data_IF_739948837626
#
_entry.id   IF_739948837626
#
_cell.length_a   1.000
_cell.length_b   1.000
_cell.length_c   1.000
_cell.angle_alpha   90.00
_cell.angle_beta   90.00
_cell.angle_gamma   90.00
#
_symmetry.space_group_name_H-M   'P 1'
#
loop_
_entity.id
_entity.type
_entity.pdbx_description
1 polymer ?
#
# COMPACT_ATOMS: atom_id res chain seq x y z
N UNK A 1 46.94 -0.36 -7.38
CA UNK A 1 46.42 -1.55 -7.50
C UNK A 1 45.38 -0.75 -8.79
N UNK A 2 46.71 -1.05 -10.14
CA UNK A 2 46.21 -0.75 -11.64
C UNK A 2 45.51 -2.10 -11.68
N UNK A 3 44.21 -1.60 -13.13
CA UNK A 3 43.69 -2.39 -14.10
C UNK A 3 42.57 -2.29 -14.33
N UNK A 4 41.93 -1.76 -15.70
CA UNK A 4 42.53 -1.30 -17.13
C UNK A 4 41.10 -1.31 -17.74
N UNK A 5 41.02 -0.30 -18.57
CA UNK A 5 40.11 -0.37 -19.89
C UNK A 5 40.19 -1.03 -21.03
N UNK A 6 39.72 -1.59 -21.27
CA UNK A 6 39.84 -2.30 -23.06
C UNK A 6 38.94 -2.09 -23.50
N UNK A 7 39.47 -0.92 -24.46
CA UNK A 7 38.57 -0.75 -26.07
C UNK A 7 38.92 -1.75 -27.51
N UNK A 8 38.39 -2.35 -27.48
CA UNK A 8 38.21 -2.87 -29.18
C UNK A 8 37.82 -2.28 -30.45
N UNK A 9 38.50 -2.11 -31.11
CA UNK A 9 38.10 -1.60 -32.33
C UNK A 9 36.98 -2.09 -33.44
N UNK A 10 36.60 -1.22 -34.20
CA UNK A 10 35.73 -1.18 -35.60
C UNK A 10 36.65 -1.99 -36.56
N UNK A 11 35.97 -3.13 -37.47
CA UNK A 11 36.74 -2.83 -39.17
C UNK A 11 35.10 -3.02 -39.55
N UNK A 12 35.71 -2.46 -40.78
CA UNK A 12 34.32 -1.77 -42.03
C UNK A 12 34.89 -2.83 -43.49
N UNK A 13 33.38 -3.08 -44.04
CA UNK A 13 33.07 -3.10 -45.66
C UNK A 13 32.60 -4.42 -45.47
N UNK A 14 31.64 -4.69 -46.42
CA UNK A 14 31.60 -4.45 -48.36
C UNK A 14 30.06 -4.47 -48.18
N UNK A 15 30.08 -3.71 -49.65
CA UNK A 15 28.82 -3.83 -50.35
C UNK A 15 28.69 -4.94 -51.33
N UNK A 16 27.19 -5.35 -51.77
CA UNK A 16 26.61 -6.87 -51.75
C UNK A 16 25.30 -5.98 -52.99
N UNK A 17 25.37 -5.47 -53.92
CA UNK A 17 23.79 -5.54 -54.37
C UNK A 17 22.57 -6.79 -54.62
N UNK A 18 21.65 -6.63 -54.94
CA UNK A 18 21.06 -8.16 -54.68
C UNK A 18 19.66 -7.28 -54.61
N UNK A 19 18.90 -7.12 -55.64
CA UNK A 19 17.20 -6.95 -55.21
C UNK A 19 16.67 -8.56 -55.87
N UNK A 20 16.02 -8.44 -54.91
CA UNK A 20 15.43 -10.03 -55.01
C UNK A 20 13.81 -9.26 -54.48
N UNK A 21 12.90 -9.05 -55.86
CA UNK A 21 11.29 -8.97 -55.08
C UNK A 21 10.62 -9.99 -54.61
N UNK A 22 10.15 -9.44 -53.56
CA UNK A 22 9.23 -10.38 -52.15
C UNK A 22 8.16 -9.55 -52.43
N UNK A 23 6.83 -10.20 -52.56
CA UNK A 23 5.56 -9.42 -52.58
C UNK A 23 5.43 -8.89 -50.76
N UNK A 24 4.21 -8.44 -51.08
CA UNK A 24 3.83 -7.54 -49.48
C UNK A 24 2.65 -8.51 -48.63
N UNK A 25 3.88 -8.74 -47.87
CA UNK A 25 3.53 -9.95 -46.86
C UNK A 25 2.33 -8.55 -46.12
N UNK A 26 0.90 -9.50 -46.07
CA UNK A 26 0.27 -8.86 -45.26
C UNK A 26 0.44 -8.21 -44.05
N UNK A 27 0.44 -6.91 -43.60
CA UNK A 27 0.37 -6.72 -42.66
C UNK A 27 -0.44 -6.88 -41.99
N UNK A 28 -0.26 -8.07 -40.98
CA UNK A 28 -1.27 -8.81 -39.70
C UNK A 28 -1.51 -7.09 -38.86
N UNK A 29 -2.84 -6.66 -38.55
CA UNK A 29 -3.15 -5.55 -37.99
C UNK A 29 -3.52 -6.74 -37.05
N UNK A 30 -2.10 -6.82 -35.54
CA UNK A 30 -2.00 -7.05 -34.20
C UNK A 30 -3.01 -5.21 -33.30
N UNK A 31 -3.67 -6.13 -33.12
CA UNK A 31 -4.44 -5.37 -32.54
C UNK A 31 -3.59 -4.82 -31.24
N UNK A 32 -3.12 -4.43 -30.78
CA UNK A 32 -2.30 -3.97 -29.81
C UNK A 32 -3.75 -3.52 -29.08
N UNK A 33 -4.25 -4.83 -28.16
CA UNK A 33 -5.09 -4.83 -26.45
C UNK A 33 -4.29 -4.09 -25.81
N UNK A 34 -4.58 -2.98 -25.46
CA UNK A 34 -3.58 -2.36 -23.99
C UNK A 34 -4.24 -2.80 -23.02
N UNK A 35 -3.45 -3.13 -22.55
CA UNK A 35 -3.30 -4.55 -21.37
C UNK A 35 -3.54 -3.05 -20.78
N UNK A 36 -5.11 -2.97 -19.81
CA UNK A 36 -5.18 -1.71 -18.82
C UNK A 36 -4.64 -2.59 -17.83
N UNK A 37 -3.23 -1.45 -17.55
CA UNK A 37 -2.32 -0.86 -16.89
C UNK A 37 -3.40 -1.49 -15.41
N UNK A 38 -2.64 -2.41 -14.68
CA UNK A 38 -3.32 -2.47 -12.99
C UNK A 38 -3.20 -1.20 -12.15
N UNK A 39 -3.80 -0.52 -11.56
CA UNK A 39 -4.22 0.54 -10.41
C UNK A 39 -2.76 0.31 -10.09
N UNK A 40 -2.11 1.16 -9.92
CA UNK A 40 -0.71 1.43 -8.66
C UNK A 40 -1.29 1.02 -7.09
N UNK A 41 -0.91 1.01 -6.38
CA UNK A 41 -1.19 0.73 -4.63
C UNK A 41 -1.37 2.71 -4.38
N UNK A 42 -0.70 3.16 -5.30
CA UNK A 42 -1.02 4.69 -4.73
C UNK A 42 -2.31 5.21 -5.00
N UNK A 43 -2.56 4.93 -6.54
CA UNK A 43 -3.83 4.68 -7.22
C UNK A 43 -5.09 4.64 -6.45
N UNK A 44 -4.88 3.61 -5.71
CA UNK A 44 -5.77 2.69 -5.11
C UNK A 44 -6.16 3.18 -3.56
N UNK A 45 -4.73 3.98 -2.67
CA UNK A 45 -5.05 4.62 -1.58
C UNK A 45 -5.53 6.03 -1.88
N UNK A 46 -5.21 6.95 -2.86
CA UNK A 46 -6.10 7.90 -3.22
C UNK A 46 -7.64 8.02 -3.54
N UNK A 47 -8.09 6.55 -3.80
CA UNK A 47 -9.35 6.70 -3.31
C UNK A 47 -10.31 6.67 -1.98
N UNK A 48 -9.32 6.50 -1.13
CA UNK A 48 -9.51 6.71 0.03
C UNK A 48 -9.77 8.36 0.63
N UNK A 49 -9.53 9.17 -0.19
CA UNK A 49 -9.63 10.77 0.61
C UNK A 49 -11.68 10.93 0.74
N UNK A 50 -11.43 11.13 1.83
CA UNK A 50 -13.11 11.18 2.26
C UNK A 50 -13.13 11.55 3.54
N UNK A 51 -14.39 11.36 4.17
CA UNK A 51 -14.89 11.20 5.55
C UNK A 51 -16.05 9.77 5.35
N UNK A 52 -14.89 9.13 6.58
CA UNK A 52 -15.27 7.87 7.73
C UNK A 52 -15.83 7.72 8.57
N UNK A 53 -17.04 7.17 8.54
CA UNK A 53 -17.22 6.51 10.36
C UNK A 53 -17.22 5.00 10.32
N UNK A 54 -16.70 4.48 11.55
CA UNK A 54 -17.01 2.72 12.25
C UNK A 54 -16.15 2.70 13.23
N UNK A 55 -15.59 1.66 13.17
CA UNK A 55 -15.08 1.34 14.72
C UNK A 55 -13.22 0.39 14.80
N UNK A 56 -12.41 1.26 15.86
CA UNK A 56 -11.40 0.47 15.60
C UNK A 56 -11.63 -1.09 16.77
N UNK A 57 -11.50 -2.40 16.27
CA UNK A 57 -11.97 -3.45 16.87
C UNK A 57 -10.34 -4.17 17.23
N UNK A 58 -10.53 -4.54 18.94
CA UNK A 58 -9.06 -5.37 18.91
C UNK A 58 -9.76 -6.55 20.60
N UNK A 59 -8.60 -7.93 19.69
CA UNK A 59 -9.20 -8.86 20.75
C UNK A 59 -8.51 -8.78 21.77
N UNK A 60 -9.60 -9.02 22.79
CA UNK A 60 -9.41 -9.20 24.26
C UNK A 60 -8.71 -10.63 24.50
N UNK A 61 -6.85 -10.26 24.96
CA UNK A 61 -6.34 -11.63 25.60
C UNK A 61 -7.37 -12.86 26.53
N UNK A 62 -7.83 -11.59 27.18
CA UNK A 62 -8.49 -12.87 28.16
C UNK A 62 -9.58 -13.02 27.81
N UNK A 63 -10.94 -13.01 27.39
CA UNK A 63 -12.32 -13.24 27.08
C UNK A 63 -11.98 -13.79 25.19
N UNK A 64 -10.62 -13.45 24.55
CA UNK A 64 -10.80 -13.58 23.52
C UNK A 64 -12.16 -12.96 21.93
N UNK A 65 -12.35 -12.31 22.80
CA UNK A 65 -13.65 -11.66 22.16
C UNK A 65 -13.21 -10.06 21.35
N UNK A 66 -13.94 -9.63 20.85
CA UNK A 66 -13.55 -8.88 20.13
C UNK A 66 -14.36 -7.46 20.51
N UNK A 67 -13.43 -6.69 20.99
CA UNK A 67 -14.00 -5.16 21.62
C UNK A 67 -13.48 -4.29 20.32
N UNK A 68 -14.97 -3.30 20.54
CA UNK A 68 -14.69 -2.40 19.50
C UNK A 68 -15.25 -0.66 19.85
N UNK A 69 -14.47 0.16 19.92
CA UNK A 69 -14.44 1.79 20.15
C UNK A 69 -14.97 2.54 18.47
N UNK A 70 -15.70 3.19 18.10
CA UNK A 70 -16.17 3.81 17.51
C UNK A 70 -14.79 4.79 17.07
N UNK A 71 -14.77 5.36 15.57
CA UNK A 71 -13.86 6.31 15.41
C UNK A 71 -14.08 6.84 13.97
N UNK A 72 -14.12 8.04 14.11
CA UNK A 72 -14.01 8.93 12.79
C UNK A 72 -13.02 9.40 12.28
N UNK A 73 -12.78 9.33 10.79
CA UNK A 73 -11.66 9.25 10.10
C UNK A 73 -11.86 10.06 8.58
N UNK A 74 -11.17 11.64 8.50
CA UNK A 74 -11.08 12.49 7.46
C UNK A 74 -9.59 11.88 6.76
N UNK A 75 -9.44 11.76 5.45
CA UNK A 75 -8.68 11.26 4.45
C UNK A 75 -8.22 12.52 3.54
N UNK A 76 -7.59 13.24 3.74
CA UNK A 76 -7.01 14.66 2.71
C UNK A 76 -5.93 14.16 1.63
N UNK A 77 -6.07 13.88 0.37
CA UNK A 77 -4.72 14.14 -0.50
C UNK A 77 -4.19 15.31 -0.62
N UNK A 78 -2.66 15.86 -0.83
CA UNK A 78 -2.18 16.66 -0.87
C UNK A 78 -2.07 17.23 -2.55
N UNK A 79 -2.19 18.07 -3.08
CA UNK A 79 -1.81 18.58 -4.75
C UNK A 79 -0.80 18.00 -5.32
N UNK A 80 0.16 17.47 -4.76
CA UNK A 80 1.52 16.66 -4.66
C UNK A 80 0.84 14.82 -5.45
N UNK A 81 -0.12 14.50 -5.12
CA UNK A 81 -1.12 13.13 -5.62
C UNK A 81 -0.18 12.07 -5.06
N UNK A 82 0.76 12.65 -3.93
CA UNK A 82 1.52 11.34 -2.99
C UNK A 82 1.25 11.59 -1.83
N UNK A 83 1.07 12.78 -0.82
CA UNK A 83 0.84 12.98 -0.19
C UNK A 83 -0.62 12.92 0.43
N UNK A 84 -0.76 11.68 1.87
CA UNK A 84 -2.29 11.76 2.37
C UNK A 84 -1.88 12.48 3.57
N UNK A 85 -2.87 13.08 4.19
CA UNK A 85 -3.12 13.19 5.66
C UNK A 85 -4.31 12.74 6.35
N UNK A 86 -4.16 11.74 7.23
CA UNK A 86 -5.38 10.97 7.75
C UNK A 86 -5.65 11.80 9.48
N UNK A 87 -6.34 11.87 9.86
CA UNK A 87 -6.85 12.58 10.97
C UNK A 87 -7.98 11.86 11.66
N UNK A 88 -7.76 10.66 12.35
CA UNK A 88 -8.30 9.88 13.04
C UNK A 88 -8.89 10.55 14.67
N UNK A 89 -10.39 10.09 15.00
CA UNK A 89 -10.08 10.35 16.79
C UNK A 89 -11.59 9.08 16.30
N UNK A 90 -10.66 8.25 17.73
CA UNK A 90 -11.09 6.91 18.74
C UNK A 90 -11.49 7.75 20.06
N UNK A 91 -13.34 7.43 20.06
CA UNK A 91 -13.88 7.71 21.32
C UNK A 91 -13.56 6.23 22.09
N UNK A 92 -13.12 6.48 23.26
CA UNK A 92 -12.62 5.64 24.39
C UNK A 92 -13.71 5.78 25.69
N UNK A 93 -14.42 6.89 25.14
CA UNK A 93 -15.59 7.45 26.54
C UNK A 93 -15.06 8.27 26.91
N UNK A 94 -16.45 9.22 27.16
CA UNK A 94 -16.45 10.47 27.80
C UNK A 94 -15.59 11.80 27.94
N UNK A 95 -14.42 11.42 28.54
CA UNK A 95 -13.33 11.91 29.30
C UNK A 95 -12.24 11.57 28.40
N UNK A 96 -11.98 10.73 27.52
CA UNK A 96 -10.27 9.73 27.01
C UNK A 96 -10.89 9.96 25.40
N UNK A 97 -11.29 11.05 24.80
CA UNK A 97 -10.95 11.21 22.90
C UNK A 97 -9.62 10.91 22.82
N UNK A 98 -9.15 9.80 21.94
CA UNK A 98 -7.68 9.79 21.26
C UNK A 98 -7.66 10.57 20.09
N UNK A 99 -6.72 11.40 19.70
CA UNK A 99 -6.60 12.38 17.86
C UNK A 99 -5.06 11.41 17.83
N UNK A 100 -5.37 10.95 16.26
CA UNK A 100 -4.04 10.34 15.80
C UNK A 100 -4.17 11.23 14.48
N UNK A 101 -3.21 11.95 14.11
CA UNK A 101 -2.91 12.98 12.46
C UNK A 101 -1.80 11.60 12.14
N UNK A 102 -1.90 11.12 11.05
CA UNK A 102 -0.99 10.10 10.16
C UNK A 102 -0.55 11.05 8.89
N UNK A 103 0.53 11.28 9.05
CA UNK A 103 0.87 11.95 7.54
C UNK A 103 1.60 10.69 6.44
N UNK A 104 1.36 10.37 5.22
CA UNK A 104 2.52 9.28 4.57
C UNK A 104 2.54 9.86 3.13
N UNK A 105 3.69 9.85 2.86
CA UNK A 105 3.81 9.64 1.20
C UNK A 105 4.64 8.51 0.92
N UNK A 106 4.04 8.31 -0.40
CA UNK A 106 4.03 7.55 -1.37
C UNK A 106 4.88 7.88 -2.53
N UNK A 107 5.72 6.67 -2.30
CA UNK A 107 6.49 6.38 -3.51
C UNK A 107 6.27 5.20 -4.67
N UNK A 108 5.88 5.82 -5.83
CA UNK A 108 5.00 4.64 -6.44
C UNK A 108 5.84 3.84 -7.18
N UNK A 109 7.05 4.62 -7.50
CA UNK A 109 8.08 3.43 -8.29
C UNK A 109 8.34 2.18 -7.23
N UNK A 110 8.98 2.64 -5.98
CA UNK A 110 9.28 1.25 -5.10
C UNK A 110 7.97 0.88 -4.66
N UNK A 111 6.81 1.38 -5.25
CA UNK A 111 5.55 0.93 -4.42
C UNK A 111 5.99 0.55 -2.89
N UNK A 112 6.35 1.87 -2.56
CA UNK A 112 6.30 1.96 -0.57
C UNK A 112 5.60 3.54 -0.48
N UNK A 113 5.42 3.29 1.20
CA UNK A 113 4.87 4.31 1.80
C UNK A 113 5.29 4.75 2.90
N UNK A 114 6.08 5.68 3.16
CA UNK A 114 6.61 6.36 4.37
C UNK A 114 5.40 7.08 5.21
N UNK A 115 5.13 6.58 6.18
CA UNK A 115 4.32 7.32 6.95
C UNK A 115 4.92 7.66 9.17
N UNK A 116 4.38 8.81 9.29
CA UNK A 116 4.41 9.11 10.47
C UNK A 116 3.29 9.59 11.11
N UNK A 117 2.97 9.07 12.56
CA UNK A 117 1.68 9.31 13.27
C UNK A 117 1.79 9.86 14.31
N UNK A 118 1.38 11.00 14.58
CA UNK A 118 1.12 12.45 15.65
C UNK A 118 -0.05 11.67 16.85
N UNK A 119 0.64 11.63 17.55
CA UNK A 119 -0.61 11.19 19.17
C UNK A 119 -0.04 11.75 20.31
N UNK A 120 -1.06 12.48 20.84
CA UNK A 120 -0.46 13.05 22.20
C UNK A 120 0.32 12.18 23.46
N UNK A 121 1.59 12.97 23.70
CA UNK A 121 2.36 11.84 24.81
C UNK A 121 2.47 10.33 24.01
N UNK A 122 2.71 10.44 22.72
CA UNK A 122 3.26 9.37 22.41
C UNK A 122 4.89 9.82 20.94
N UNK A 123 5.82 9.11 21.14
CA UNK A 123 7.00 9.92 20.23
C UNK A 123 6.48 9.23 19.01
N UNK A 124 7.01 9.96 17.99
CA UNK A 124 6.80 9.86 16.44
C UNK A 124 7.78 9.51 16.32
N UNK A 125 7.89 8.28 15.33
CA UNK A 125 8.78 7.43 14.59
C UNK A 125 8.26 6.96 13.03
N UNK A 126 9.08 7.63 11.96
CA UNK A 126 8.63 7.26 10.45
C UNK A 126 8.74 5.70 10.38
N UNK A 127 8.09 5.06 9.82
CA UNK A 127 7.61 3.90 9.42
C UNK A 127 7.74 3.86 8.08
N UNK A 128 8.46 2.61 7.54
CA UNK A 128 8.16 2.63 5.81
C UNK A 128 7.83 1.45 5.78
N UNK A 129 6.72 0.71 4.44
CA UNK A 129 6.13 -0.12 4.28
C UNK A 129 6.29 -0.06 3.28
N UNK A 130 6.12 -2.12 2.18
CA UNK A 130 6.33 -2.09 1.31
C UNK A 130 4.48 -2.22 0.63
N UNK A 131 4.30 -1.91 -0.63
CA UNK A 131 3.03 -2.32 -0.70
C UNK A 131 2.77 -3.35 -2.05
N UNK A 132 2.12 -4.17 -1.76
CA UNK A 132 1.23 -5.00 -2.49
C UNK A 132 -0.31 -5.03 -3.48
N UNK A 133 -0.73 -5.03 -4.59
CA UNK A 133 -1.73 -4.98 -5.23
C UNK A 133 -1.93 -6.73 -5.00
N UNK A 134 -3.61 -6.97 -4.18
CA UNK A 134 -3.57 -8.56 -3.93
C UNK A 134 -4.57 -8.40 -5.07
N UNK A 135 -5.70 -7.81 -4.72
CA UNK A 135 -7.05 -7.88 -5.64
C UNK A 135 -7.58 -6.47 -6.05
N UNK A 136 -7.41 -6.35 -7.70
CA UNK A 136 -8.33 -4.85 -7.86
C UNK A 136 -9.62 -5.62 -9.08
N UNK A 137 -10.91 -4.75 -8.51
CA UNK A 137 -11.97 -5.28 -9.72
C UNK A 137 -12.27 -3.56 -10.34
N UNK A 138 -11.96 -2.58 -9.76
CA UNK A 138 -12.42 -1.22 -9.89
C UNK A 138 -11.73 0.27 -8.66
N UNK A 139 -11.79 0.87 -8.66
CA UNK A 139 -11.54 2.18 -7.76
C UNK A 139 -12.34 2.12 -6.53
N UNK A 140 -13.28 1.58 -6.42
CA UNK A 140 -13.59 1.26 -5.10
C UNK A 140 -13.98 -0.24 -4.51
N UNK A 141 -13.49 -1.48 -5.03
CA UNK A 141 -13.20 -2.65 -4.99
C UNK A 141 -11.48 -2.90 -4.87
N UNK A 142 -11.08 -3.37 -3.92
CA UNK A 142 -9.46 -3.72 -4.20
C UNK A 142 -9.11 -4.09 -2.83
N UNK A 143 -7.87 -4.90 -2.84
CA UNK A 143 -7.27 -5.60 -1.62
C UNK A 143 -5.72 -4.55 -1.66
N UNK A 144 -5.27 -4.23 -0.93
CA UNK A 144 -3.99 -4.14 -0.76
C UNK A 144 -3.29 -4.10 0.41
N UNK A 145 -1.76 -4.86 0.27
CA UNK A 145 -1.21 -5.36 1.65
C UNK A 145 -0.14 -5.00 1.54
N UNK A 146 0.31 -4.11 3.00
CA UNK A 146 1.40 -3.21 3.73
C UNK A 146 2.22 -4.78 4.13
N UNK A 147 3.36 -4.58 4.19
CA UNK A 147 4.50 -5.04 5.00
C UNK A 147 5.75 -4.02 5.73
N UNK A 148 5.93 -4.63 7.14
CA UNK A 148 6.79 -4.13 7.35
C UNK A 148 7.59 -5.04 8.27
N UNK A 149 8.65 -4.59 9.06
CA UNK A 149 9.31 -5.23 10.22
C UNK A 149 9.41 -3.97 11.21
N UNK A 150 8.67 -4.65 12.27
CA UNK A 150 8.49 -3.37 13.66
C UNK A 150 8.39 -4.36 15.16
N UNK A 151 8.04 -3.99 15.68
CA UNK A 151 7.98 -4.08 17.23
C UNK A 151 6.16 -4.90 17.66
N UNK A 152 6.62 -5.72 18.58
CA UNK A 152 4.93 -6.42 18.57
C UNK A 152 5.58 -6.93 20.13
N UNK A 153 4.69 -6.64 21.37
CA UNK A 153 5.61 -6.40 22.78
C UNK A 153 6.74 -6.00 23.11
N UNK A 154 7.64 -6.65 23.37
CA UNK A 154 8.81 -6.62 23.49
C UNK A 154 10.11 -7.14 22.43
N UNK A 155 9.23 -7.91 21.32
CA UNK A 155 10.11 -8.45 20.38
C UNK A 155 10.24 -7.87 18.67
N UNK A 156 10.80 -7.77 18.17
CA UNK A 156 10.61 -8.07 16.52
C UNK A 156 9.77 -8.51 16.08
N UNK A 157 8.96 -8.16 14.87
CA UNK A 157 7.86 -8.91 14.40
C UNK A 157 7.83 -8.72 13.15
N UNK A 158 7.52 -9.36 11.99
CA UNK A 158 6.82 -8.85 10.40
C UNK A 158 5.63 -8.38 11.23
N UNK A 159 4.89 -6.99 10.70
CA UNK A 159 3.94 -7.07 10.45
C UNK A 159 3.04 -7.03 9.28
N UNK A 160 1.96 -7.22 9.61
CA UNK A 160 1.15 -7.24 7.68
C UNK A 160 0.22 -6.58 8.12
N UNK A 161 -0.70 -5.29 7.59
CA UNK A 161 -1.62 -4.93 7.34
C UNK A 161 -2.44 -5.14 5.78
N UNK A 162 -3.78 -5.47 5.77
CA UNK A 162 -4.51 -5.90 4.86
C UNK A 162 -5.76 -5.32 4.65
N UNK A 163 -5.67 -3.99 3.93
CA UNK A 163 -7.09 -3.06 3.51
C UNK A 163 -7.52 -3.24 2.33
N UNK A 164 -8.76 -3.61 2.70
CA UNK A 164 -9.81 -4.35 1.73
C UNK A 164 -11.35 -2.79 1.72
N UNK A 165 -10.95 -2.00 0.12
CA UNK A 165 -12.01 -1.59 -0.08
C UNK A 165 -13.30 -2.36 -0.68
N UNK A 166 -14.16 -2.17 -0.24
CA UNK A 166 -15.27 -3.12 -0.87
C UNK A 166 -16.50 -1.90 -0.99
N UNK A 167 -16.70 -1.33 -1.81
CA UNK A 167 -17.53 -0.42 -2.29
C UNK A 167 -17.31 1.11 -1.28
N UNK A 168 -18.58 1.42 -0.38
CA UNK A 168 -17.71 2.71 0.18
C UNK A 168 -17.39 1.63 1.90
N UNK A 169 -17.44 0.66 2.30
CA UNK A 169 -16.85 -0.10 3.47
C UNK A 169 -15.35 -0.08 3.37
N UNK A 170 -14.49 0.27 3.98
CA UNK A 170 -12.61 -0.03 4.39
C UNK A 170 -12.49 -0.74 5.69
N UNK A 171 -12.58 -1.90 5.12
CA UNK A 171 -11.49 -2.76 6.62
C UNK A 171 -10.18 -2.77 6.10
N UNK A 172 -9.74 -2.37 7.43
CA UNK A 172 -7.77 -2.82 7.43
C UNK A 172 -7.79 -3.44 8.84
N UNK A 173 -7.10 -4.84 8.62
CA UNK A 173 -6.38 -6.01 9.52
C UNK A 173 -5.19 -6.02 9.49
N UNK A 174 -4.74 -5.91 10.72
CA UNK A 174 -3.70 -5.89 11.42
C UNK A 174 -3.24 -7.45 11.76
N UNK A 175 -2.38 -8.02 11.01
CA UNK A 175 -1.74 -9.42 11.40
C UNK A 175 -0.15 -9.33 12.01
N UNK A 176 0.38 -9.97 12.71
CA UNK A 176 1.70 -10.00 13.23
C UNK A 176 2.12 -11.14 13.46
N UNK A 177 3.97 -11.49 13.32
CA UNK A 177 4.34 -12.85 13.58
C UNK A 177 5.84 -12.78 14.09
N UNK A 178 6.57 -13.65 14.66
CA UNK A 178 7.98 -13.35 14.88
C UNK A 178 8.35 -13.07 13.79
N UNK A 179 9.81 -12.33 13.77
CA UNK A 179 10.42 -12.35 12.56
C UNK A 179 11.33 -13.92 12.20
N UNK A 180 11.10 -14.29 10.72
CA UNK A 180 11.46 -15.72 10.77
C UNK A 180 10.39 -16.76 11.09
N UNK A 181 9.40 -16.47 11.50
CA UNK A 181 8.43 -17.31 11.67
C UNK A 181 7.79 -18.15 10.53
N UNK A 182 6.95 -18.97 10.70
CA UNK A 182 6.26 -19.58 9.67
C UNK A 182 5.41 -18.59 8.77
N UNK A 183 4.54 -19.09 8.22
CA UNK A 183 2.99 -18.29 8.03
C UNK A 183 2.14 -18.50 8.51
N UNK A 184 2.30 -20.04 9.25
CA UNK A 184 0.91 -20.16 10.33
C UNK A 184 1.12 -19.33 11.58
N UNK A 185 2.13 -18.80 11.60
CA UNK A 185 2.43 -17.69 13.14
C UNK A 185 1.92 -16.53 12.81
N UNK A 186 1.03 -16.13 11.52
CA UNK A 186 0.24 -15.13 11.83
C UNK A 186 -0.66 -14.87 12.93
N UNK A 187 -1.40 -14.00 13.85
CA UNK A 187 -1.79 -13.91 14.67
C UNK A 187 -2.85 -12.24 14.51
N UNK A 188 -3.76 -12.51 14.48
CA UNK A 188 -4.29 -10.94 14.66
C UNK A 188 -4.32 -10.15 16.02
N UNK A 189 -3.86 -8.68 15.48
CA UNK A 189 -3.64 -7.63 16.52
C UNK A 189 -4.84 -6.86 16.61
N UNK A 190 -5.47 -6.39 15.83
CA UNK A 190 -6.29 -5.44 15.47
C UNK A 190 -7.23 -5.34 13.63
N UNK A 191 -8.37 -4.57 14.12
CA UNK A 191 -8.80 -4.33 12.91
C UNK A 191 -9.17 -2.98 12.64
N UNK A 192 -9.85 -2.09 11.65
CA UNK A 192 -10.68 -0.98 11.58
C UNK A 192 -11.67 -1.29 10.78
N UNK A 193 -12.85 -0.98 10.57
CA UNK A 193 -13.99 -0.90 10.07
C UNK A 193 -14.31 0.48 9.71
N UNK A 194 -13.85 0.87 8.18
CA UNK A 194 -15.16 2.45 7.90
C UNK A 194 -15.72 2.05 7.19
N UNK A 195 -17.08 3.12 7.32
CA UNK A 195 -18.20 2.93 6.14
C UNK A 195 -17.89 4.95 5.67
N UNK A 196 -17.67 4.61 4.49
CA UNK A 196 -17.79 6.42 3.81
C UNK A 196 -18.86 7.02 4.31
N UNK A 197 -18.87 8.34 4.97
CA UNK A 197 -19.86 9.13 4.66
C UNK A 197 -20.14 9.77 3.48
N UNK A 198 -21.80 9.70 3.46
CA UNK A 198 -22.15 10.59 2.35
C UNK A 198 -22.85 11.46 2.46
N UNK A 199 -22.73 12.48 1.99
CA UNK A 199 -23.30 14.03 1.88
C UNK A 199 -24.17 13.89 1.30
#
# INVERSE_FOLDING_TARGET
>A
MIFRALTCLAVLAVLGTGQAHASPASASNARVEAQADTPSPTDLRLSLVGRWSGALGYRDYQSNRLFEIPVTTTIEALPDGLTLIRRSLFDDGPDKPVWITTVSLDDRAAATVTSAAFRAGRPVEPLVETMSVHDVRDGTHWTVVYRTVGIDGDAPADIRVTETLDGLTLTSVKDVRPVGADDAAWAFRNQTRLTRVTE
#
